data_IF_520948547713
#
_entry.id   IF_520948547713
#
_cell.length_a   1.000
_cell.length_b   1.000
_cell.length_c   1.000
_cell.angle_alpha   90.00
_cell.angle_beta   90.00
_cell.angle_gamma   90.00
#
_symmetry.space_group_name_H-M   'P 1'
#
loop_
_entity.id
_entity.type
_entity.pdbx_description
1 polymer ?
#
# COMPACT_ATOMS: atom_id res chain seq x y z
N UNK A 1 -9.57 -16.80 13.69
CA UNK A 1 -10.17 -17.83 13.34
C UNK A 1 -10.60 -18.06 11.87
N UNK A 2 -10.85 -16.57 11.09
CA UNK A 2 -11.12 -16.72 9.68
C UNK A 2 -10.11 -17.31 8.71
N UNK A 3 -9.30 -17.17 8.89
CA UNK A 3 -7.91 -17.78 7.44
C UNK A 3 -7.89 -18.71 7.40
N UNK A 4 -8.48 -19.79 8.17
CA UNK A 4 -8.61 -21.64 8.37
C UNK A 4 -9.00 -22.41 6.82
N UNK A 5 -9.76 -21.08 5.95
CA UNK A 5 -10.64 -21.61 5.17
C UNK A 5 -10.23 -20.79 4.15
N UNK A 6 -9.23 -20.44 3.59
CA UNK A 6 -8.26 -19.80 2.53
C UNK A 6 -8.53 -20.30 1.12
N UNK A 7 -9.25 -20.05 0.35
CA UNK A 7 -8.92 -20.50 -0.48
C UNK A 7 -7.61 -21.45 -1.41
N UNK A 8 -6.36 -20.40 -1.20
CA UNK A 8 -5.16 -20.73 -1.44
C UNK A 8 -4.46 -21.31 -0.64
N UNK A 9 -4.26 -22.70 -0.85
CA UNK A 9 -3.19 -23.14 0.24
C UNK A 9 -2.35 -23.98 0.10
N UNK A 10 -1.06 -23.86 0.35
CA UNK A 10 0.35 -24.62 -0.26
C UNK A 10 -0.01 -25.67 -0.25
N UNK A 11 0.46 -26.83 -0.95
CA UNK A 11 0.93 -27.95 -1.88
C UNK A 11 1.12 -28.54 -0.70
N UNK A 12 1.15 -30.20 -0.28
CA UNK A 12 1.70 -30.92 0.98
C UNK A 12 3.23 -30.95 0.49
N UNK A 13 3.83 -30.73 -0.29
CA UNK A 13 5.11 -30.94 -1.38
C UNK A 13 5.89 -29.77 -0.55
N UNK A 14 5.24 -28.22 -0.71
CA UNK A 14 6.00 -27.10 -0.24
C UNK A 14 5.86 -26.64 0.76
N UNK A 15 4.94 -27.31 1.84
CA UNK A 15 5.15 -27.35 3.18
C UNK A 15 5.89 -28.13 3.82
N UNK A 16 6.74 -29.32 3.38
CA UNK A 16 7.84 -30.29 3.59
C UNK A 16 9.13 -29.30 3.18
N UNK A 17 9.23 -28.26 2.44
CA UNK A 17 10.17 -27.76 1.70
C UNK A 17 10.65 -26.33 2.33
N UNK A 18 9.18 -26.08 3.28
CA UNK A 18 9.56 -25.04 3.77
C UNK A 18 9.21 -23.44 2.71
N UNK A 19 8.58 -23.63 2.22
CA UNK A 19 8.34 -23.07 0.42
C UNK A 19 7.36 -21.97 0.90
N UNK A 20 6.89 -20.89 0.94
CA UNK A 20 5.83 -19.96 1.03
C UNK A 20 5.59 -19.50 -0.32
N UNK A 21 5.89 -20.07 -0.97
CA UNK A 21 5.65 -19.76 -2.30
C UNK A 21 4.18 -20.42 -2.45
N UNK A 22 3.34 -19.95 -3.40
CA UNK A 22 1.96 -20.75 -3.41
C UNK A 22 1.87 -20.21 -4.88
N UNK A 23 2.85 -20.07 -5.81
CA UNK A 23 2.68 -19.91 -7.32
C UNK A 23 2.24 -20.98 -8.12
N UNK A 24 2.44 -22.39 -7.66
CA UNK A 24 2.38 -23.33 -8.42
C UNK A 24 0.99 -23.98 -7.81
N UNK A 25 0.33 -23.43 -7.26
CA UNK A 25 -1.13 -23.70 -6.39
C UNK A 25 -2.40 -23.81 -8.18
N UNK A 26 -2.70 -25.18 -8.50
CA UNK A 26 -3.77 -24.75 -9.43
C UNK A 26 -4.79 -23.65 -8.78
N UNK A 27 -5.26 -23.18 -7.92
CA UNK A 27 -6.04 -22.04 -7.21
C UNK A 27 -5.64 -21.12 -7.08
N UNK A 28 -4.30 -20.36 -7.30
CA UNK A 28 -3.80 -19.36 -7.62
C UNK A 28 -3.69 -18.71 -8.85
N UNK A 29 -3.15 -20.16 -9.99
CA UNK A 29 -3.14 -19.57 -11.49
C UNK A 29 -4.48 -19.52 -11.77
N UNK A 30 -5.56 -20.20 -11.37
CA UNK A 30 -7.08 -20.01 -11.67
C UNK A 30 -7.25 -18.73 -11.30
N UNK A 31 -7.08 -17.97 -10.54
CA UNK A 31 -7.26 -16.94 -9.89
C UNK A 31 -6.75 -15.69 -10.31
N UNK A 32 -5.69 -15.43 -10.59
CA UNK A 32 -4.72 -15.33 -11.49
C UNK A 32 -4.75 -14.58 -12.81
N UNK A 33 -5.48 -15.90 -13.67
CA UNK A 33 -5.45 -15.94 -14.64
C UNK A 33 -6.91 -15.07 -15.09
N UNK A 34 -8.00 -15.60 -14.17
CA UNK A 34 -9.42 -14.85 -14.20
C UNK A 34 -9.44 -13.06 -13.75
N UNK A 35 -8.85 -13.19 -12.66
CA UNK A 35 -8.29 -11.47 -12.37
C UNK A 35 -7.90 -10.97 -13.19
N UNK A 36 -6.98 -11.26 -14.15
CA UNK A 36 -6.52 -10.52 -15.73
C UNK A 36 -7.16 -10.14 -16.68
N UNK A 37 -8.11 -11.32 -16.77
CA UNK A 37 -9.07 -11.18 -18.05
C UNK A 37 -10.81 -10.85 -17.62
N UNK A 38 -11.20 -10.90 -16.53
CA UNK A 38 -12.34 -10.44 -15.88
C UNK A 38 -11.83 -9.42 -15.11
N UNK A 39 -13.07 -7.94 -15.27
CA UNK A 39 -12.70 -7.17 -14.46
C UNK A 39 -13.41 -7.16 -12.83
N UNK A 40 -13.01 -6.50 -11.78
CA UNK A 40 -14.04 -6.76 -10.52
C UNK A 40 -15.63 -6.80 -10.96
N UNK A 41 -15.62 -5.72 -12.01
CA UNK A 41 -17.39 -5.42 -12.45
C UNK A 41 -18.18 -6.28 -12.46
N UNK A 42 -16.80 -7.32 -13.39
CA UNK A 42 -17.88 -8.77 -14.09
C UNK A 42 -17.60 -9.61 -13.57
N UNK A 43 -16.57 -9.89 -12.49
CA UNK A 43 -16.18 -11.25 -11.85
C UNK A 43 -17.11 -10.79 -10.52
N UNK A 44 -17.03 -9.85 -10.06
CA UNK A 44 -18.14 -9.50 -8.89
C UNK A 44 -19.38 -8.61 -8.79
N UNK A 45 -20.42 -8.99 -9.53
CA UNK A 45 -21.42 -8.57 -9.58
C UNK A 45 -21.87 -7.87 -8.72
N UNK A 46 -21.99 -8.73 -7.42
CA UNK A 46 -22.90 -8.07 -6.00
C UNK A 46 -21.70 -7.22 -4.94
N UNK A 47 -20.53 -7.01 -5.64
CA UNK A 47 -19.73 -5.88 -4.84
C UNK A 47 -19.29 -6.70 -3.57
N UNK A 48 -19.48 -7.81 -3.12
CA UNK A 48 -19.01 -8.13 -1.98
C UNK A 48 -17.64 -8.29 -1.45
N UNK A 49 -17.03 -7.14 -0.59
CA UNK A 49 -16.00 -6.78 0.15
C UNK A 49 -15.47 -7.23 1.40
N UNK A 50 -15.72 -8.41 1.70
CA UNK A 50 -15.27 -8.97 3.36
C UNK A 50 -14.35 -7.97 4.68
N UNK A 51 -13.27 -7.50 3.55
CA UNK A 51 -12.16 -6.82 3.93
C UNK A 51 -13.38 -4.86 4.73
N UNK A 52 -14.37 -4.77 4.08
CA UNK A 52 -15.05 -3.52 4.43
C UNK A 52 -15.71 -3.78 6.03
N UNK A 53 -16.24 -5.35 5.83
CA UNK A 53 -17.20 -5.70 6.91
C UNK A 53 -16.43 -5.36 8.11
N UNK A 54 -14.91 -6.17 7.74
CA UNK A 54 -13.90 -6.28 8.91
C UNK A 54 -13.68 -4.71 9.35
N UNK A 55 -13.33 -3.92 8.31
CA UNK A 55 -12.98 -2.65 8.93
C UNK A 55 -14.19 -1.90 9.76
N UNK A 56 -15.34 -2.14 9.25
CA UNK A 56 -16.51 -1.16 9.95
C UNK A 56 -16.51 -1.85 11.32
N UNK A 57 -16.25 -3.27 11.57
CA UNK A 57 -16.34 -3.76 12.92
C UNK A 57 -14.97 -3.22 13.83
N UNK A 58 -14.11 -3.46 13.03
CA UNK A 58 -12.99 -3.35 14.13
C UNK A 58 -12.28 -1.80 14.40
N UNK A 59 -12.82 -0.73 13.51
CA UNK A 59 -13.18 0.40 13.47
C UNK A 59 -13.98 1.65 14.27
N UNK A 60 -14.01 2.24 14.77
CA UNK A 60 -14.81 3.31 15.28
C UNK A 60 -14.05 4.68 14.57
N UNK A 61 -14.96 4.95 13.14
CA UNK A 61 -14.67 6.27 13.04
C UNK A 61 -15.25 7.07 13.68
N UNK A 62 -16.13 7.31 14.32
CA UNK A 62 -16.54 8.58 15.21
C UNK A 62 -14.86 8.49 16.34
N UNK A 63 -14.55 7.64 16.82
CA UNK A 63 -13.58 7.95 17.47
C UNK A 63 -12.23 8.42 17.11
N UNK A 64 -12.09 8.25 15.84
CA UNK A 64 -10.89 8.36 14.63
C UNK A 64 -10.87 9.99 14.36
N UNK A 65 -12.06 10.41 14.03
CA UNK A 65 -12.64 11.73 13.74
C UNK A 65 -12.43 12.94 14.96
N UNK A 66 -12.94 12.20 16.11
CA UNK A 66 -13.00 13.44 17.46
C UNK A 66 -11.53 13.28 17.71
N UNK A 67 -10.46 12.03 17.20
CA UNK A 67 -9.30 12.75 18.03
C UNK A 67 -8.52 14.08 17.04
N UNK A 68 -8.16 14.64 18.51
CA UNK A 68 -7.18 15.55 18.11
C UNK A 68 -6.32 15.69 18.92
N UNK A 69 -5.65 14.87 18.97
CA UNK A 69 -3.93 14.82 19.56
C UNK A 69 -2.88 14.34 19.02
N UNK A 70 -3.69 13.54 17.55
CA UNK A 70 -2.78 13.04 16.29
C UNK A 70 -3.41 13.13 14.86
N UNK A 71 -2.55 13.63 14.06
CA UNK A 71 -3.01 14.00 13.01
C UNK A 71 -2.98 12.65 11.65
N UNK A 72 -4.15 12.35 11.32
CA UNK A 72 -4.52 11.62 10.34
C UNK A 72 -4.38 11.16 8.76
N UNK A 73 -3.46 11.65 8.14
CA UNK A 73 -3.60 11.26 6.56
C UNK A 73 -3.82 9.98 5.75
N UNK A 74 -5.03 9.85 4.64
CA UNK A 74 -5.05 8.73 4.04
C UNK A 74 -5.31 9.41 2.41
N UNK A 75 -4.53 8.43 2.02
CA UNK A 75 -3.80 8.88 0.55
C UNK A 75 -4.92 7.83 -0.69
N UNK A 76 -5.73 8.45 -1.48
CA UNK A 76 -6.39 7.56 -2.39
C UNK A 76 -5.86 8.15 -4.38
N UNK A 77 -5.74 7.80 -4.85
CA UNK A 77 -5.45 7.96 -6.43
C UNK A 77 -6.86 7.84 -6.99
N UNK A 78 -7.28 9.27 -7.80
CA UNK A 78 -8.03 9.16 -8.58
C UNK A 78 -8.14 9.17 -9.55
N UNK A 79 -9.60 7.73 -10.11
CA UNK A 79 -9.26 7.29 -11.27
C UNK A 79 -9.41 7.75 -12.49
N UNK A 80 -10.11 9.25 -12.60
CA UNK A 80 -10.36 9.67 -13.49
C UNK A 80 -8.77 10.97 -14.19
N UNK A 81 -8.60 11.17 -13.57
CA UNK A 81 -6.78 12.23 -13.52
C UNK A 81 -5.57 11.46 -13.16
N UNK A 82 -5.84 10.53 -12.47
CA UNK A 82 -4.75 9.76 -11.90
C UNK A 82 -3.91 10.44 -10.80
N UNK A 83 -4.44 11.94 -10.01
CA UNK A 83 -3.79 12.47 -8.69
C UNK A 83 -3.94 12.26 -7.56
N UNK A 84 -3.10 12.30 -6.74
CA UNK A 84 -3.17 11.70 -5.51
C UNK A 84 -4.33 13.10 -4.96
N UNK A 85 -5.25 11.98 -3.96
CA UNK A 85 -6.06 12.90 -3.19
C UNK A 85 -5.47 12.15 -1.70
N UNK A 86 -5.03 13.38 -0.98
CA UNK A 86 -5.05 12.76 0.68
C UNK A 86 -6.01 13.67 1.37
N UNK A 87 -6.93 12.97 2.21
CA UNK A 87 -8.19 13.24 3.17
C UNK A 87 -7.23 13.11 4.34
N UNK A 88 -7.74 14.29 5.25
CA UNK A 88 -7.27 14.06 6.55
C UNK A 88 -8.78 14.41 7.40
N UNK A 89 -8.58 15.03 8.62
CA UNK A 89 -9.35 15.83 9.69
C UNK A 89 -11.07 15.91 9.51
N UNK A 90 -11.57 14.68 9.99
CA UNK A 90 -13.32 14.70 9.87
C UNK A 90 -13.31 13.88 8.32
N UNK A 91 -13.09 13.73 7.44
CA UNK A 91 -13.00 12.91 5.90
C UNK A 91 -12.64 11.85 5.97
N UNK A 92 -12.31 11.11 7.10
CA UNK A 92 -11.65 10.09 7.62
C UNK A 92 -12.72 9.26 7.85
N UNK A 93 -13.37 8.45 6.73
CA UNK A 93 -14.28 7.03 7.25
C UNK A 93 -14.25 5.64 6.44
N UNK A 94 -15.23 4.98 6.79
CA UNK A 94 -14.97 3.38 6.44
C UNK A 94 -14.63 3.58 4.48
N UNK A 95 -15.15 4.85 3.78
CA UNK A 95 -14.50 4.89 2.29
C UNK A 95 -13.60 5.69 1.80
N UNK A 96 -13.01 6.26 2.82
CA UNK A 96 -12.36 6.80 2.49
C UNK A 96 -10.87 5.53 2.92
N UNK A 97 -10.97 5.00 3.72
CA UNK A 97 -9.51 3.54 4.32
C UNK A 97 -9.63 2.87 3.11
N UNK A 98 -11.33 2.47 2.48
CA UNK A 98 -11.47 1.27 1.47
C UNK A 98 -11.10 1.81 0.17
N UNK A 99 -10.96 3.53 0.06
CA UNK A 99 -10.57 3.50 -1.81
C UNK A 99 -8.66 3.95 -1.41
N UNK A 100 -8.16 4.01 -0.09
CA UNK A 100 -6.98 4.07 -0.42
C UNK A 100 -6.21 2.37 -0.30
N UNK A 101 -7.16 1.50 0.39
CA UNK A 101 -6.57 0.18 0.17
C UNK A 101 -7.42 -0.52 -0.95
N UNK A 102 -7.63 0.13 -2.07
CA UNK A 102 -8.62 -0.40 -3.35
C UNK A 102 -7.78 -0.51 -4.23
N UNK A 103 -7.32 -1.74 -4.46
CA UNK A 103 -6.09 -2.50 -5.47
C UNK A 103 -7.28 -3.11 -6.64
N UNK A 104 -6.71 -2.47 -7.82
CA UNK A 104 -7.83 -2.44 -9.02
C UNK A 104 -8.43 -3.51 -9.79
N UNK A 105 -7.60 -4.89 -9.60
CA UNK A 105 -7.70 -6.06 -9.36
C UNK A 105 -8.05 -6.87 -8.78
N UNK A 106 -8.92 -6.69 -7.77
CA UNK A 106 -9.06 -7.28 -6.88
C UNK A 106 -10.84 -6.58 -6.20
N UNK A 107 -10.84 -4.85 -6.00
CA UNK A 107 -11.85 -4.51 -5.61
C UNK A 107 -11.78 -3.44 -6.80
N UNK A 108 -13.42 -3.42 -6.20
CA UNK A 108 -13.95 -1.95 -7.40
C UNK A 108 -13.92 -0.97 -7.08
N UNK A 109 -13.42 0.09 -8.03
CA UNK A 109 -13.56 1.89 -7.40
C UNK A 109 -14.31 1.94 -6.64
N UNK A 110 -13.61 2.56 -5.28
CA UNK A 110 -14.81 3.34 -4.37
C UNK A 110 -14.84 4.66 -4.44
N UNK A 111 -16.66 4.54 -4.71
CA UNK A 111 -16.83 6.03 -4.92
C UNK A 111 -17.09 7.33 -3.66
N UNK A 112 -16.78 8.21 -3.93
CA UNK A 112 -15.94 9.71 -2.46
C UNK A 112 -17.16 10.49 -2.82
N UNK A 113 -18.06 10.97 -3.30
CA UNK A 113 -18.82 12.18 -3.17
C UNK A 113 -18.81 12.48 -5.30
N UNK A 114 -19.26 11.00 -5.36
CA UNK A 114 -19.38 10.84 -7.06
C UNK A 114 -17.83 10.72 -7.84
N UNK A 115 -16.99 10.78 -7.05
CA UNK A 115 -15.45 10.73 -7.59
C UNK A 115 -14.83 9.12 -7.41
N UNK A 116 -14.47 8.55 -8.59
CA UNK A 116 -14.01 7.27 -8.33
C UNK A 116 -12.76 7.13 -7.95
N UNK A 117 -12.06 6.56 -6.88
CA UNK A 117 -10.81 6.25 -6.37
C UNK A 117 -10.19 4.71 -6.30
N UNK A 118 -8.99 4.54 -6.39
CA UNK A 118 -8.10 3.60 -6.33
C UNK A 118 -6.80 4.34 -5.14
N UNK A 119 -6.05 2.70 -4.93
CA UNK A 119 -4.88 2.48 -3.88
C UNK A 119 -4.10 3.98 -3.99
N UNK A 120 -3.70 4.28 -2.98
CA UNK A 120 -2.94 5.53 -2.72
C UNK A 120 -1.36 5.66 -3.38
N UNK A 121 -1.16 3.98 -3.69
CA UNK A 121 0.10 3.97 -4.03
C UNK A 121 0.44 4.51 -5.68
N UNK A 122 -0.91 4.49 -6.49
CA UNK A 122 -0.79 4.58 -7.70
C UNK A 122 -0.08 6.13 -7.88
N UNK A 123 -0.82 7.05 -6.64
CA UNK A 123 -0.45 8.60 -7.00
C UNK A 123 1.36 9.36 -6.14
N UNK A 124 1.23 7.75 -4.95
CA UNK A 124 1.93 8.25 -4.05
C UNK A 124 1.72 7.56 -2.72
N UNK A 125 2.91 7.12 -2.34
CA UNK A 125 2.69 6.10 -1.25
C UNK A 125 4.11 5.35 -0.27
N UNK A 126 4.15 6.44 0.99
CA UNK A 126 3.45 6.97 1.28
C UNK A 126 3.40 8.26 1.01
N UNK A 127 2.31 9.48 0.82
CA UNK A 127 2.58 10.94 1.01
C UNK A 127 3.26 11.40 1.62
N UNK A 128 4.10 12.52 1.71
CA UNK A 128 5.21 12.92 2.49
C UNK A 128 4.85 14.38 2.75
N UNK A 129 4.50 15.21 1.25
CA UNK A 129 3.97 16.64 2.19
C UNK A 129 3.25 17.34 2.42
N UNK A 130 2.33 16.05 3.26
CA UNK A 130 1.26 16.96 4.17
C UNK A 130 1.79 17.18 5.64
N UNK A 131 3.36 16.23 5.72
CA UNK A 131 3.71 16.57 6.74
C UNK A 131 4.76 17.63 7.33
N UNK A 132 4.83 18.27 6.26
CA UNK A 132 6.40 19.35 5.94
C UNK A 132 5.47 20.87 6.25
N UNK A 133 4.38 20.51 6.43
CA UNK A 133 3.18 21.41 6.47
C UNK A 133 2.67 21.91 8.23
N UNK A 134 2.27 20.27 8.76
CA UNK A 134 1.60 20.38 9.58
C UNK A 134 2.48 19.67 11.03
N UNK A 135 3.22 19.04 10.75
CA UNK A 135 4.16 18.59 12.19
C UNK A 135 4.98 19.47 12.88
N UNK A 136 4.71 19.33 14.12
CA UNK A 136 6.00 19.93 14.84
C UNK A 136 7.25 19.56 14.62
N UNK A 137 7.78 18.87 14.85
CA UNK A 137 9.13 18.01 14.16
C UNK A 137 9.28 17.82 12.65
N UNK A 138 10.75 18.12 12.54
CA UNK A 138 11.24 17.47 11.88
C UNK A 138 11.61 16.40 11.53
N UNK A 139 11.47 15.17 11.99
CA UNK A 139 12.33 13.76 11.93
C UNK A 139 10.58 13.05 11.42
N UNK A 140 10.61 12.37 10.34
CA UNK A 140 9.76 11.30 9.99
C UNK A 140 10.02 10.05 9.78
N UNK A 141 9.60 9.54 10.51
CA UNK A 141 9.51 7.94 10.21
C UNK A 141 8.62 7.33 9.32
N UNK A 142 9.66 6.70 8.37
CA UNK A 142 9.35 5.91 7.18
C UNK A 142 9.30 4.28 7.32
N UNK A 143 7.97 3.86 7.67
CA UNK A 143 8.14 2.36 7.39
C UNK A 143 7.51 1.69 6.03
N UNK A 144 8.70 1.27 5.62
CA UNK A 144 8.41 0.87 4.09
C UNK A 144 8.47 -0.96 4.30
N UNK A 145 6.93 -1.23 3.48
CA UNK A 145 6.72 -2.93 3.51
C UNK A 145 7.38 -2.71 2.33
N UNK A 146 7.10 -2.45 1.03
CA UNK A 146 7.75 -3.46 -0.41
C UNK A 146 9.18 -2.74 -0.46
N UNK A 147 10.09 -3.49 -0.61
CA UNK A 147 11.45 -3.72 -1.50
C UNK A 147 11.25 -2.70 -2.46
N UNK A 148 12.47 -1.34 -2.08
CA UNK A 148 12.99 -0.54 -3.10
C UNK A 148 13.73 -1.36 -4.47
N UNK A 149 14.65 -2.37 -3.95
CA UNK A 149 15.88 -3.03 -4.75
C UNK A 149 15.37 -4.68 -4.57
N UNK A 150 15.41 -5.39 -6.01
CA UNK A 150 15.20 -6.50 -6.15
C UNK A 150 16.25 -6.99 -6.95
N UNK A 151 16.91 -7.70 -6.81
CA UNK A 151 17.98 -8.54 -7.75
C UNK A 151 17.84 -9.20 -8.49
N UNK A 152 18.36 -9.58 -9.82
CA UNK A 152 18.12 -10.24 -10.56
C UNK A 152 16.98 -9.59 -11.87
N UNK A 153 16.61 -9.95 -12.65
CA UNK A 153 14.96 -9.74 -13.96
C UNK A 153 14.23 -10.74 -13.96
N UNK A 154 12.64 -9.98 -13.09
CA UNK A 154 11.88 -10.91 -13.24
C UNK A 154 11.09 -11.60 -14.99
N UNK A 155 11.26 -13.20 -14.79
CA UNK A 155 11.09 -13.93 -15.71
C UNK A 155 9.48 -14.34 -15.84
N UNK A 156 8.79 -14.79 -15.03
CA UNK A 156 7.56 -14.64 -14.98
C UNK A 156 6.83 -13.45 -14.77
N UNK A 157 5.61 -13.74 -15.46
CA UNK A 157 4.56 -12.58 -15.71
C UNK A 157 3.59 -11.84 -14.86
N UNK A 158 4.11 -12.88 -13.52
CA UNK A 158 3.75 -12.48 -11.91
C UNK A 158 4.99 -11.30 -11.58
N UNK A 159 6.03 -12.48 -11.59
CA UNK A 159 7.15 -11.49 -11.35
C UNK A 159 7.34 -10.26 -11.83
N UNK A 160 6.82 -9.78 -13.03
CA UNK A 160 6.66 -8.78 -13.60
C UNK A 160 6.16 -7.79 -12.91
N UNK A 161 5.10 -8.10 -13.30
CA UNK A 161 3.59 -7.51 -12.97
C UNK A 161 3.80 -7.46 -11.44
N UNK A 162 4.57 -7.92 -10.31
CA UNK A 162 4.91 -7.34 -9.14
C UNK A 162 5.96 -6.53 -9.14
N UNK A 163 6.54 -6.93 -9.96
CA UNK A 163 7.55 -5.56 -9.86
C UNK A 163 7.23 -4.31 -10.48
N UNK A 164 6.53 -4.24 -11.48
CA UNK A 164 5.67 -2.89 -11.98
C UNK A 164 5.03 -2.55 -10.88
N UNK A 165 4.75 -3.24 -10.01
CA UNK A 165 3.84 -2.38 -8.95
C UNK A 165 4.99 -2.03 -7.88
N UNK A 166 5.40 -2.33 -7.68
CA UNK A 166 7.05 -2.38 -6.60
C UNK A 166 7.79 -0.85 -7.16
N UNK A 167 7.73 -0.95 -8.35
CA UNK A 167 8.57 0.15 -9.32
C UNK A 167 7.69 1.95 -8.95
N UNK A 168 6.16 1.47 -9.34
CA UNK A 168 4.98 2.22 -9.19
C UNK A 168 5.00 3.17 -8.16
N UNK A 169 4.74 2.09 -7.19
CA UNK A 169 4.48 2.54 -5.68
C UNK A 169 5.51 3.29 -5.15
N UNK A 170 6.83 2.69 -5.45
CA UNK A 170 8.26 3.47 -5.09
C UNK A 170 8.40 4.76 -5.69
N UNK A 171 8.42 5.25 -7.10
CA UNK A 171 8.47 5.94 -7.84
C UNK A 171 7.85 7.75 -6.67
N UNK A 172 6.34 7.50 -6.47
CA UNK A 172 5.83 8.81 -6.02
C UNK A 172 6.70 9.15 -4.50
N UNK A 173 7.31 7.95 -3.98
CA UNK A 173 7.97 8.55 -2.49
C UNK A 173 9.38 8.89 -2.89
N UNK A 174 10.65 8.04 -3.68
CA UNK A 174 11.53 8.68 -4.64
C UNK A 174 11.49 10.39 -5.21
N UNK A 175 10.45 10.75 -5.69
CA UNK A 175 10.13 11.85 -6.40
C UNK A 175 10.16 12.86 -5.20
N UNK A 176 9.24 12.84 -4.32
CA UNK A 176 9.37 13.52 -2.97
C UNK A 176 10.72 13.38 -2.06
N UNK A 177 11.56 12.10 -1.79
CA UNK A 177 12.79 12.58 -1.67
C UNK A 177 13.57 13.50 -1.92
N UNK A 178 13.56 13.25 -3.37
CA UNK A 178 14.32 14.14 -4.38
C UNK A 178 13.99 16.13 -4.31
N UNK A 179 12.50 16.01 -4.06
CA UNK A 179 12.77 17.38 -3.37
C UNK A 179 13.17 17.59 -2.07
N UNK A 180 12.80 16.86 -0.96
CA UNK A 180 13.52 17.16 0.29
C UNK A 180 14.91 17.13 0.45
N UNK A 181 15.58 16.66 -0.53
CA UNK A 181 17.16 16.67 -0.68
C UNK A 181 17.59 18.27 -0.88
N UNK A 182 16.53 18.26 -2.49
CA UNK A 182 16.82 19.78 -2.96
C UNK A 182 16.55 20.77 -1.83
N UNK A 183 15.23 20.89 -0.84
CA UNK A 183 15.76 21.66 -0.10
C UNK A 183 16.53 21.77 1.00
N UNK A 184 16.75 20.83 1.30
CA UNK A 184 18.07 20.72 2.28
C UNK A 184 19.15 20.93 1.85
N UNK A 185 19.75 20.76 0.75
CA UNK A 185 20.49 21.67 0.37
C UNK A 185 21.07 23.24 -0.39
N UNK A 186 19.53 23.59 -0.40
CA UNK A 186 19.37 24.78 -0.22
C UNK A 186 19.23 25.96 0.91
N UNK A 187 18.97 25.06 2.02
CA UNK A 187 19.02 25.13 3.50
C UNK A 187 20.49 25.62 4.01
N UNK A 188 20.85 24.59 3.86
CA UNK A 188 22.56 24.08 3.34
C UNK A 188 23.55 25.47 3.28
N UNK A 189 23.27 25.98 1.93
CA UNK A 189 23.70 26.79 1.25
C UNK A 189 23.28 28.30 1.36
N UNK A 190 22.38 28.22 2.65
CA UNK A 190 21.83 29.49 3.12
C UNK A 190 20.62 30.28 2.07
N UNK A 191 20.16 29.62 1.21
CA UNK A 191 19.58 30.08 0.20
C UNK A 191 18.02 30.22 0.44
N UNK A 192 17.76 29.14 1.35
CA UNK A 192 16.34 29.81 1.92
C UNK A 192 16.95 29.39 3.42
N UNK A 193 15.70 30.46 4.55
CA UNK A 193 15.52 30.76 5.69
C UNK A 193 14.99 29.40 6.21
N UNK A 194 16.38 28.80 7.35
CA UNK A 194 15.55 27.70 8.40
C UNK A 194 14.63 28.14 9.19
N UNK A 195 13.72 27.33 9.17
CA UNK A 195 12.54 27.75 10.13
C UNK A 195 10.88 27.83 9.55
N UNK A 196 11.25 29.20 8.22
CA UNK A 196 10.16 28.87 7.15
C UNK A 196 9.82 27.10 6.05
N UNK A 197 11.36 27.79 6.05
CA UNK A 197 11.40 26.10 5.50
C UNK A 197 12.30 25.03 6.52
N UNK A 198 11.64 23.68 6.35
CA UNK A 198 12.26 23.01 7.67
C UNK A 198 13.40 21.65 7.19
N UNK A 199 14.45 21.47 8.14
CA UNK A 199 15.33 20.31 7.38
C UNK A 199 15.16 19.47 7.76
N UNK A 200 14.13 18.55 7.21
CA UNK A 200 13.53 17.21 7.16
C UNK A 200 14.28 16.44 7.35
N UNK A 201 14.55 15.27 8.16
CA UNK A 201 14.82 14.32 9.12
C UNK A 201 14.50 12.98 8.74
N UNK A 202 14.64 12.42 7.69
CA UNK A 202 14.29 11.19 7.41
C UNK A 202 14.64 9.44 7.97
N UNK A 203 14.01 8.98 8.41
CA UNK A 203 14.69 7.87 9.36
C UNK A 203 13.60 6.75 8.36
N UNK A 204 13.72 5.60 7.91
CA UNK A 204 13.46 4.50 7.82
C UNK A 204 13.78 3.07 8.37
N UNK A 205 12.53 2.72 8.32
CA UNK A 205 12.35 1.10 8.78
C UNK A 205 12.36 0.44 7.60
N UNK A 206 12.87 -0.34 7.40
CA UNK A 206 12.52 -1.82 6.36
C UNK A 206 12.65 -3.18 6.62
N UNK A 207 12.04 -4.04 6.00
CA UNK A 207 12.03 -5.60 6.00
C UNK A 207 13.17 -6.15 4.63
N UNK A 208 13.66 -5.24 4.07
CA UNK A 208 14.70 -5.54 2.79
C UNK A 208 15.34 -7.22 2.91
N UNK A 209 16.12 -7.09 3.96
CA UNK A 209 16.99 -8.32 4.33
C UNK A 209 16.03 -9.69 4.92
N UNK A 210 15.16 -9.27 5.49
CA UNK A 210 14.10 -10.29 6.17
C UNK A 210 13.12 -10.87 5.34
N UNK A 211 12.59 -10.17 3.92
CA UNK A 211 11.85 -10.77 2.98
C UNK A 211 12.87 -11.11 1.90
N UNK A 212 14.30 -11.47 1.91
CA UNK A 212 14.74 -11.30 0.52
C UNK A 212 14.43 -12.74 -0.04
N UNK A 213 14.20 -13.69 0.65
CA UNK A 213 13.75 -15.53 0.28
C UNK A 213 12.13 -15.26 0.14
N UNK A 214 11.87 -14.15 0.49
CA UNK A 214 9.94 -14.65 0.06
C UNK A 214 9.60 -14.30 -1.36
N UNK A 215 9.01 -15.02 -2.23
CA UNK A 215 8.24 -15.06 -3.36
C UNK A 215 7.38 -14.15 -2.99
N UNK A 216 6.99 -13.54 -4.50
CA UNK A 216 5.67 -12.60 -4.50
C UNK A 216 4.49 -12.73 -3.89
N UNK A 217 4.61 -14.41 -4.60
CA UNK A 217 2.80 -14.62 -3.65
C UNK A 217 2.59 -14.69 -2.09
N UNK A 218 3.99 -14.62 -1.51
CA UNK A 218 3.78 -14.55 0.30
C UNK A 218 2.68 -13.64 0.28
N UNK A 219 2.39 -12.49 -0.36
CA UNK A 219 2.08 -11.20 -0.20
C UNK A 219 0.10 -11.71 0.29
N UNK A 220 -0.05 -12.82 -0.37
CA UNK A 220 -1.46 -13.14 -0.48
C UNK A 220 -1.71 -14.23 0.79
N UNK A 221 -0.63 -15.07 1.21
CA UNK A 221 -0.46 -16.15 2.18
C UNK A 221 -1.46 -15.77 3.49
N UNK A 222 -2.00 -15.76 3.79
CA UNK A 222 -3.27 -15.87 5.35
C UNK A 222 -3.12 -16.90 5.97
N UNK A 223 -2.06 -17.68 5.93
CA UNK A 223 -1.68 -19.20 6.72
C UNK A 223 -1.64 -18.42 8.31
N UNK A 224 -2.22 -18.91 9.16
CA UNK A 224 -1.14 -19.02 10.75
C UNK A 224 -0.25 -19.06 10.81
N UNK A 225 0.43 -19.98 10.01
CA UNK A 225 1.76 -20.58 10.21
C UNK A 225 3.17 -19.57 9.66
N UNK A 226 2.32 -18.93 8.52
CA UNK A 226 3.18 -17.84 8.45
C UNK A 226 3.03 -16.15 8.73
N UNK A 227 2.27 -15.95 9.80
CA UNK A 227 1.86 -14.79 10.31
C UNK A 227 2.15 -14.73 11.34
N UNK A 228 3.07 -16.43 11.95
CA UNK A 228 3.80 -16.31 12.97
C UNK A 228 4.88 -17.36 12.98
N UNK A 229 5.52 -16.48 11.34
CA UNK A 229 6.60 -17.16 11.77
C UNK A 229 8.04 -16.06 11.94
#
# INVERSE_FOLDING_TARGET
LKGRFSPVQRMPWDVAWGNWSIENTPGYLFFDTMSRVFSPYVANPLGLNPLRDVIEQEIDFGNVRACKSMELFISATNVETGQLRVFSDGEIDLDTVMASACLPQLFRAVEIKGVPYWDGGYGGNPALFPFFKTAATEDVLLVQINPVVREGTPKSANEIQNRIDEITFNAGLLREFRSIAFVKELIAAGRLPHGEYRDIRMHRIDADEAFKDLSASSKVNAEWAFLTY
#
